data_IF_318577850938
#
_entry.id   IF_318577850938
#
_cell.length_a   1.000
_cell.length_b   1.000
_cell.length_c   1.000
_cell.angle_alpha   90.00
_cell.angle_beta   90.00
_cell.angle_gamma   90.00
#
_symmetry.space_group_name_H-M   'P 1'
#
loop_
_entity.id
_entity.type
_entity.pdbx_description
1 polymer ?
#
# COMPACT_ATOMS: atom_id res chain seq x y z
N UNK A 1 -5.38 14.27 15.52
CA UNK A 1 -4.66 13.65 15.93
C UNK A 1 -4.21 12.72 15.29
N UNK A 2 -3.11 11.62 15.42
CA UNK A 2 -2.95 10.79 14.36
C UNK A 2 -3.48 9.22 14.85
N UNK A 3 -4.01 8.77 13.86
CA UNK A 3 -4.56 7.28 14.39
C UNK A 3 -3.69 6.13 13.75
N UNK A 4 -3.84 5.04 14.97
CA UNK A 4 -3.13 4.12 14.49
C UNK A 4 -3.41 3.62 12.99
N UNK A 5 -4.58 3.48 12.44
CA UNK A 5 -4.55 3.00 10.98
C UNK A 5 -2.95 3.72 10.06
N UNK A 6 -3.24 5.06 10.01
CA UNK A 6 -2.54 6.04 9.74
C UNK A 6 -0.96 5.42 9.41
N UNK A 7 -0.60 5.43 10.97
CA UNK A 7 0.64 4.96 11.38
C UNK A 7 0.77 3.55 10.62
N UNK A 8 0.23 2.64 10.72
CA UNK A 8 0.42 1.37 9.63
C UNK A 8 0.36 1.42 8.89
N UNK A 9 -0.38 2.24 7.97
CA UNK A 9 -0.83 2.49 6.27
C UNK A 9 0.75 3.33 5.41
N UNK A 10 1.62 4.14 6.45
CA UNK A 10 2.70 5.04 6.50
C UNK A 10 3.78 4.33 7.08
N UNK A 11 3.48 3.42 7.43
CA UNK A 11 4.89 2.76 8.17
C UNK A 11 5.27 1.24 6.89
N UNK A 12 3.72 0.82 7.02
CA UNK A 12 3.86 -0.37 5.90
C UNK A 12 4.48 0.41 4.63
N UNK A 13 4.36 1.16 3.73
CA UNK A 13 4.70 1.75 2.73
C UNK A 13 5.90 2.35 2.73
N UNK A 14 6.71 2.65 3.79
CA UNK A 14 8.12 2.40 4.18
C UNK A 14 8.51 1.80 4.39
N UNK A 15 8.37 0.37 4.67
CA UNK A 15 8.56 -0.95 4.70
C UNK A 15 8.88 -1.81 3.69
N UNK A 16 7.99 -1.92 3.23
CA UNK A 16 7.92 -2.46 1.98
C UNK A 16 9.05 -1.61 0.34
N UNK A 17 8.70 -0.38 0.65
CA UNK A 17 10.03 0.08 -0.09
C UNK A 17 11.46 0.19 0.02
N UNK A 18 12.07 -0.34 1.79
CA UNK A 18 13.24 -0.24 2.11
C UNK A 18 13.21 -1.96 2.15
N UNK A 19 12.05 -2.48 1.84
CA UNK A 19 12.84 -3.83 1.65
C UNK A 19 12.73 -3.94 0.20
N UNK A 20 12.46 -3.62 -0.54
CA UNK A 20 13.16 -3.05 -2.38
C UNK A 20 13.77 -2.51 -2.21
N UNK A 21 14.64 -2.00 -1.45
CA UNK A 21 16.15 -1.20 -1.38
C UNK A 21 16.08 0.14 -2.10
N UNK A 22 14.88 0.75 -1.47
CA UNK A 22 14.75 1.58 -2.12
C UNK A 22 15.22 3.08 -0.80
N UNK A 23 15.74 4.14 -1.71
CA UNK A 23 15.93 5.32 -0.79
C UNK A 23 14.57 5.99 -0.35
N UNK A 24 14.24 6.13 0.86
CA UNK A 24 12.49 6.41 1.12
C UNK A 24 13.32 7.65 1.92
N UNK A 25 12.26 8.78 1.35
CA UNK A 25 12.59 10.19 2.07
C UNK A 25 10.76 10.43 2.18
N UNK A 26 10.89 11.54 3.04
CA UNK A 26 9.31 12.43 2.82
C UNK A 26 8.77 12.67 1.74
N UNK A 27 9.72 13.56 0.89
CA UNK A 27 9.19 13.78 -0.53
C UNK A 27 8.85 12.69 -1.11
N UNK A 28 9.51 10.95 -0.66
CA UNK A 28 9.11 9.96 -2.07
C UNK A 28 7.59 9.50 -1.48
N UNK A 29 7.67 9.64 -0.01
CA UNK A 29 6.64 9.10 0.40
C UNK A 29 5.62 9.77 0.53
N UNK A 30 5.73 11.16 0.68
CA UNK A 30 4.47 11.91 0.23
C UNK A 30 3.82 12.15 -1.59
N UNK A 31 4.47 12.33 -2.41
CA UNK A 31 4.51 11.77 -4.13
C UNK A 31 4.14 10.94 -4.33
N UNK A 32 4.32 9.29 -3.68
CA UNK A 32 4.15 8.28 -4.74
C UNK A 32 3.01 7.55 -3.14
N UNK A 33 2.97 8.16 -2.45
CA UNK A 33 1.82 7.63 -1.26
C UNK A 33 0.62 8.51 -0.50
N UNK A 34 0.78 9.49 0.28
CA UNK A 34 -0.37 10.05 0.79
C UNK A 34 -0.89 11.15 -0.17
N UNK A 35 0.00 11.61 -1.45
CA UNK A 35 -0.99 12.67 -2.53
C UNK A 35 -1.90 11.39 -3.08
N UNK A 36 -1.76 10.52 -3.01
CA UNK A 36 -2.53 9.64 -3.66
C UNK A 36 -3.61 8.62 -3.31
N UNK A 37 -3.47 8.84 -1.78
CA UNK A 37 -4.38 8.42 -0.92
C UNK A 37 -5.33 9.15 0.13
N UNK A 38 -6.13 10.17 -0.71
CA UNK A 38 -6.53 11.11 0.31
C UNK A 38 -7.56 10.62 1.73
N UNK A 39 -8.35 9.16 1.10
CA UNK A 39 -9.19 8.86 1.71
C UNK A 39 -8.65 8.54 3.78
N UNK A 40 -6.84 8.70 3.56
CA UNK A 40 -6.92 8.36 4.69
C UNK A 40 -6.56 9.78 5.51
N UNK A 41 -6.90 10.91 4.95
CA UNK A 41 -6.92 12.09 5.79
C UNK A 41 -5.86 12.62 6.25
N UNK A 42 -4.91 12.13 6.00
CA UNK A 42 -3.59 12.44 6.44
C UNK A 42 -3.03 14.00 5.35
N UNK A 43 -2.97 15.14 5.95
CA UNK A 43 -2.67 16.55 5.56
C UNK A 43 -0.68 16.35 5.73
N UNK A 44 -0.18 17.34 5.78
CA UNK A 44 1.21 17.38 5.79
C UNK A 44 1.70 18.07 7.55
N UNK A 45 0.84 18.30 7.79
CA UNK A 45 1.21 18.92 9.68
C UNK A 45 1.08 17.16 9.97
N UNK A 46 -0.07 16.32 9.82
CA UNK A 46 -0.11 15.16 10.98
C UNK A 46 0.80 13.79 9.60
N UNK A 47 1.54 14.14 8.70
CA UNK A 47 2.52 13.37 7.79
C UNK A 47 3.82 13.94 8.71
N UNK A 48 4.22 15.10 9.14
CA UNK A 48 5.22 15.17 10.39
C UNK A 48 5.18 14.24 11.50
N UNK A 49 3.58 14.71 11.90
CA UNK A 49 3.84 14.09 13.04
C UNK A 49 3.71 12.73 13.44
N UNK A 50 2.93 12.13 11.98
CA UNK A 50 3.51 9.99 11.89
C UNK A 50 4.98 9.83 11.75
N UNK A 51 5.68 10.56 11.14
CA UNK A 51 6.67 9.84 10.82
C UNK A 51 7.86 10.76 12.07
N UNK A 52 7.80 11.80 13.12
CA UNK A 52 8.24 11.82 14.28
C UNK A 52 8.07 10.74 14.83
N UNK A 53 6.28 10.24 14.99
CA UNK A 53 5.93 9.11 15.89
C UNK A 53 6.55 7.63 15.67
N UNK A 54 6.80 7.70 14.18
CA UNK A 54 8.12 6.45 14.07
C UNK A 54 8.91 6.08 14.35
N UNK A 55 9.62 7.06 14.14
CA UNK A 55 11.33 7.52 14.35
C UNK A 55 11.04 7.35 16.18
N UNK A 56 10.24 8.16 17.16
CA UNK A 56 9.99 7.83 18.58
C UNK A 56 10.05 6.64 18.93
N UNK A 57 8.88 6.12 18.19
CA UNK A 57 9.07 4.33 19.17
C UNK A 57 9.51 3.69 18.42
N UNK A 58 11.12 3.93 17.34
CA UNK A 58 11.97 3.76 17.41
C UNK A 58 11.74 2.26 16.28
N UNK A 59 10.89 2.74 15.35
CA UNK A 59 10.55 1.51 13.88
C UNK A 59 11.43 2.21 12.66
N UNK A 60 11.55 3.39 12.78
CA UNK A 60 12.06 3.94 11.44
C UNK A 60 13.21 4.73 12.30
N UNK A 61 14.23 4.75 11.75
CA UNK A 61 15.24 5.29 11.70
C UNK A 61 15.71 6.62 10.39
N UNK A 62 16.40 7.95 10.87
CA UNK A 62 16.48 8.82 9.76
C UNK A 62 17.74 8.99 9.73
N UNK A 63 18.19 8.57 8.06
CA UNK A 63 19.66 9.36 8.16
C UNK A 63 20.52 10.45 7.85
N UNK A 64 21.50 10.91 7.95
CA UNK A 64 22.12 11.96 7.21
C UNK A 64 21.78 12.21 5.94
N UNK A 65 21.35 11.82 5.07
CA UNK A 65 20.60 12.15 3.96
C UNK A 65 19.15 11.96 4.15
N UNK A 66 18.49 12.26 5.21
CA UNK A 66 16.98 12.48 5.44
C UNK A 66 16.46 11.24 4.77
N UNK A 67 16.82 9.96 4.66
CA UNK A 67 16.25 8.71 4.32
C UNK A 67 15.82 8.07 5.20
N UNK A 68 14.58 7.10 5.50
CA UNK A 68 14.15 6.83 6.52
C UNK A 68 14.86 5.14 6.36
N UNK A 69 15.11 4.51 7.03
CA UNK A 69 15.78 2.89 7.27
C UNK A 69 14.76 2.09 8.36
N UNK A 70 14.21 0.90 8.26
CA UNK A 70 13.84 0.49 9.29
C UNK A 70 14.85 -0.56 10.58
N UNK A 71 14.62 -0.04 11.74
CA UNK A 71 15.61 -0.51 12.50
C UNK A 71 14.77 -2.25 12.83
N UNK A 72 15.46 -2.56 14.21
CA UNK A 72 15.27 -3.90 14.29
C UNK A 72 13.26 -4.29 14.71
N UNK A 73 12.90 -3.11 15.39
CA UNK A 73 11.91 -3.26 15.46
C UNK A 73 10.71 -3.06 14.57
N UNK A 74 11.37 -2.32 13.52
CA UNK A 74 10.25 -1.58 12.86
C UNK A 74 10.50 -2.94 11.88
N UNK A 75 11.26 -3.54 11.81
CA UNK A 75 11.59 -5.24 10.79
C UNK A 75 10.27 -6.00 11.73
N UNK A 76 10.29 -6.55 12.66
CA UNK A 76 9.30 -7.16 13.75
C UNK A 76 8.45 -6.60 13.63
N UNK A 77 8.08 -5.21 13.32
CA UNK A 77 6.55 -4.48 13.25
C UNK A 77 5.34 -5.33 12.96
N UNK A 78 4.44 -5.32 14.54
CA UNK A 78 2.85 -6.21 13.83
C UNK A 78 1.74 -5.33 13.55
N UNK A 79 2.17 -3.65 13.71
CA UNK A 79 0.99 -2.74 13.54
C UNK A 79 0.51 -2.31 14.88
N UNK A 80 0.54 -1.18 15.42
CA UNK A 80 0.22 -0.48 15.93
C UNK A 80 -1.57 -0.90 16.81
N UNK A 81 -2.41 -1.54 15.73
CA UNK A 81 -3.64 -2.12 15.63
C UNK A 81 -3.57 -3.36 15.16
N UNK A 82 -3.03 -4.51 15.92
CA UNK A 82 -3.13 -5.78 15.92
C UNK A 82 -3.52 -6.25 13.90
N UNK A 83 -2.32 -5.69 13.17
CA UNK A 83 -2.51 -5.05 11.82
C UNK A 83 -3.11 -6.83 11.10
N UNK A 84 -3.80 -7.83 11.35
CA UNK A 84 -4.15 -8.86 10.78
C UNK A 84 -5.63 -8.40 10.13
N UNK A 85 -6.13 -7.26 10.39
CA UNK A 85 -7.47 -7.14 9.94
C UNK A 85 -7.29 -6.30 7.99
N UNK A 86 -6.81 -5.68 7.76
CA UNK A 86 -6.35 -5.17 6.44
C UNK A 86 -5.70 -5.28 5.68
N UNK A 87 -4.77 -6.14 5.60
CA UNK A 87 -3.72 -6.36 4.60
C UNK A 87 -4.98 -7.66 3.58
N UNK A 88 -6.00 -8.23 4.45
CA UNK A 88 -6.61 -9.60 4.15
C UNK A 88 -8.08 -8.62 2.83
N UNK A 89 -8.23 -7.29 3.53
CA UNK A 89 -8.78 -6.44 2.64
C UNK A 89 -8.21 -5.68 1.34
N UNK A 90 -7.07 -5.03 1.08
CA UNK A 90 -6.53 -4.91 0.25
C UNK A 90 -6.23 -6.24 -0.62
N UNK A 91 -5.94 -7.27 0.20
CA UNK A 91 -5.30 -8.09 -0.97
C UNK A 91 -6.88 -8.80 -1.58
N UNK A 92 -8.00 -9.17 -1.09
CA UNK A 92 -9.56 -9.25 -1.55
C UNK A 92 -9.75 -8.44 -2.90
N UNK A 93 -9.38 -7.15 -2.20
CA UNK A 93 -10.00 -6.06 -3.35
C UNK A 93 -9.07 -6.48 -4.93
N UNK A 94 -7.53 -6.73 -4.90
CA UNK A 94 -7.14 -6.89 -6.33
C UNK A 94 -7.54 -8.53 -6.44
N UNK A 95 -7.36 -9.36 -5.70
CA UNK A 95 -8.22 -10.75 -6.22
C UNK A 95 -9.27 -10.44 -6.86
N UNK A 96 -10.22 -10.20 -6.58
CA UNK A 96 -11.73 -9.89 -6.94
C UNK A 96 -11.77 -9.39 -8.16
N UNK A 97 -10.79 -7.95 -8.17
CA UNK A 97 -11.08 -7.04 -9.50
C UNK A 97 -9.74 -8.33 -10.71
N UNK A 98 -8.69 -8.53 -10.39
CA UNK A 98 -8.45 -9.53 -11.54
C UNK A 98 -9.38 -10.74 -12.21
N UNK A 99 -10.00 -11.36 -11.23
CA UNK A 99 -11.22 -12.82 -11.29
C UNK A 99 -11.87 -11.77 -11.87
N UNK A 100 -12.52 -10.67 -12.04
CA UNK A 100 -13.82 -10.46 -12.83
C UNK A 100 -13.13 -9.95 -14.12
N UNK A 101 -11.76 -9.41 -14.31
CA UNK A 101 -11.54 -8.98 -15.37
C UNK A 101 -10.90 -10.25 -16.42
N UNK A 102 -10.92 -11.34 -15.67
CA UNK A 102 -10.46 -12.85 -16.53
C UNK A 102 -11.61 -13.61 -16.55
N UNK A 103 -12.86 -13.63 -16.11
CA UNK A 103 -14.16 -14.49 -16.48
C UNK A 103 -14.82 -13.30 -17.66
N UNK A 104 -14.16 -12.09 -17.83
CA UNK A 104 -15.17 -11.32 -18.60
C UNK A 104 -14.77 -11.36 -19.96
N UNK A 105 -13.18 -11.81 -19.92
CA UNK A 105 -12.36 -11.86 -21.26
C UNK A 105 -12.84 -13.26 -21.81
N UNK A 106 -12.95 -14.16 -20.98
CA UNK A 106 -13.18 -15.78 -21.61
C UNK A 106 -14.68 -15.67 -21.86
N UNK A 107 -15.62 -14.94 -21.13
CA UNK A 107 -16.56 -14.62 -21.77
C UNK A 107 -17.09 -14.35 -22.99
N UNK A 108 -16.49 -13.04 -23.45
CA UNK A 108 -16.48 -12.50 -24.53
C UNK A 108 -15.98 -13.31 -26.06
N UNK A 109 -14.70 -14.40 -25.26
CA UNK A 109 -14.18 -14.99 -26.46
C UNK A 109 -15.37 -16.15 -26.87
N UNK A 110 -16.04 -16.51 -25.88
CA UNK A 110 -16.69 -18.03 -26.13
C UNK A 110 -17.99 -17.18 -26.89
N UNK A 111 -18.59 -16.05 -26.61
CA UNK A 111 -19.20 -15.46 -27.46
C UNK A 111 -19.04 -15.23 -29.01
N UNK A 112 -18.51 -14.86 -29.40
CA UNK A 112 -17.52 -14.73 -30.52
C UNK A 112 -17.75 -15.90 -31.16
N UNK A 113 -17.11 -16.98 -30.89
CA UNK A 113 -16.65 -18.19 -31.16
C UNK A 113 -17.88 -18.19 -31.53
N UNK A 114 -18.84 -18.57 -30.68
CA UNK A 114 -20.88 -18.96 -30.65
C UNK A 114 -20.82 -18.56 -32.20
N UNK A 115 -20.93 -16.97 -32.09
CA UNK A 115 -21.22 -15.88 -33.26
C UNK A 115 -20.89 -16.71 -34.25
N UNK A 116 -19.42 -17.01 -34.52
CA UNK A 116 -18.55 -17.12 -35.58
C UNK A 116 -19.50 -18.69 -36.39
N UNK A 117 -19.07 -19.73 -35.19
CA UNK A 117 -20.16 -21.31 -35.90
C UNK A 117 -21.55 -21.38 -36.14
N UNK A 118 -22.01 -20.07 -35.88
CA UNK A 118 -23.39 -19.52 -36.31
C UNK A 118 -23.54 -19.00 -37.42
N UNK A 119 -23.04 -18.26 -37.69
CA UNK A 119 -22.89 -17.24 -39.33
C UNK A 119 -21.92 -17.64 -40.16
N UNK A 120 -21.31 -18.74 -39.93
CA UNK A 120 -19.92 -19.03 -41.11
C UNK A 120 -20.10 -20.42 -41.01
N UNK A 121 -21.11 -21.00 -41.19
CA UNK A 121 -21.05 -22.86 -41.59
C UNK A 121 -22.46 -22.51 -42.59
#
# INVERSE_FOLDING_TARGET
MVTPLQLDAVFLFIKEKTELGALVNNNYIWNLYISKTPELGIDQLLFSDIINKLIKDGYVKEDFQNSYHLTVDGRNFKGYVWAAKWHNKLSAKNITEGIIYSLAVFGIVAILTFIYHLFFK
#
